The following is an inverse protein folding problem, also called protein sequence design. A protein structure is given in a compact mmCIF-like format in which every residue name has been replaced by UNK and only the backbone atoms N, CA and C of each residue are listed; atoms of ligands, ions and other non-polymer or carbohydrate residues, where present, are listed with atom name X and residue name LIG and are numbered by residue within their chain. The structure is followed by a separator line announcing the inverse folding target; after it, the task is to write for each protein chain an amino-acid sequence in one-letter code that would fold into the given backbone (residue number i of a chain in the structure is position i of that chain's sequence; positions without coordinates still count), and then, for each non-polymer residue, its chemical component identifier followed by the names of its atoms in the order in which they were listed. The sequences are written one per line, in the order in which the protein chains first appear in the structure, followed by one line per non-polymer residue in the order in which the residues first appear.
data_IF_776444267615
#
_entry.id   IF_776444267615
#
_cell.length_a   1.000
_cell.length_b   1.000
_cell.length_c   1.000
_cell.angle_alpha   90.00
_cell.angle_beta   90.00
_cell.angle_gamma   90.00
#
_symmetry.space_group_name_H-M   'P 1'
#
loop_
_entity.id
_entity.type
_entity.pdbx_description
1 polymer ?
#
# COMPACT_ATOMS: atom_id res chain seq x y z
N UNK A 1 11.58 -3.14 14.86
CA UNK A 1 10.12 -3.46 14.50
C UNK A 1 9.85 -3.59 13.30
N UNK A 2 9.52 -2.75 12.55
CA UNK A 2 9.40 -2.80 11.30
C UNK A 2 10.09 -3.27 10.46
N UNK A 3 11.06 -3.31 10.12
CA UNK A 3 12.18 -3.97 9.30
C UNK A 3 12.80 -4.91 9.84
N UNK A 4 11.90 -5.57 10.99
CA UNK A 4 11.98 -6.91 11.61
C UNK A 4 11.12 -7.67 10.76
N UNK A 5 9.83 -7.02 11.07
CA UNK A 5 8.32 -7.64 10.44
C UNK A 5 8.51 -7.69 8.86
N UNK A 6 8.84 -6.86 8.17
CA UNK A 6 9.23 -6.82 6.88
C UNK A 6 10.24 -8.25 6.61
N UNK A 7 11.36 -8.10 7.20
CA UNK A 7 12.14 -9.48 7.05
C UNK A 7 11.32 -10.95 7.43
N UNK A 8 10.80 -10.83 8.23
CA UNK A 8 10.50 -11.81 8.48
C UNK A 8 9.19 -12.98 7.42
N UNK A 9 8.34 -11.54 6.91
CA UNK A 9 7.56 -11.54 5.62
C UNK A 9 8.41 -12.12 4.62
N UNK A 10 9.19 -11.89 4.51
CA UNK A 10 10.12 -11.93 3.04
C UNK A 10 10.54 -13.47 2.95
N UNK A 11 10.86 -13.76 4.34
CA UNK A 11 11.99 -14.95 4.71
C UNK A 11 10.97 -16.38 4.69
N UNK A 12 9.38 -15.96 5.17
CA UNK A 12 8.11 -16.97 4.89
C UNK A 12 8.05 -16.86 3.78
N UNK A 13 7.72 -15.93 3.04
CA UNK A 13 7.75 -16.36 1.60
C UNK A 13 8.10 -14.77 1.02
N UNK A 14 8.94 -14.83 -0.09
CA UNK A 14 9.55 -13.97 -0.58
C UNK A 14 8.09 -13.08 -2.10
N UNK A 15 7.12 -14.20 -2.37
CA UNK A 15 5.97 -13.26 -3.54
C UNK A 15 5.38 -12.51 -2.38
N UNK A 16 5.22 -12.67 -0.90
CA UNK A 16 4.63 -11.52 -0.41
C UNK A 16 5.12 -10.19 -0.71
N UNK A 17 3.90 -8.79 -0.46
CA UNK A 17 4.25 -7.93 -0.66
C UNK A 17 4.70 -7.25 0.71
N UNK A 18 5.06 -5.92 0.34
CA UNK A 18 5.27 -4.85 2.03
C UNK A 18 4.73 -4.97 2.81
N UNK A 19 3.29 -4.23 2.44
CA UNK A 19 1.88 -4.46 3.02
C UNK A 19 1.60 -5.75 3.92
N UNK A 20 1.92 -6.70 3.30
CA UNK A 20 2.34 -8.01 4.40
C UNK A 20 3.10 -7.92 5.98
N UNK A 21 4.05 -6.91 5.53
CA UNK A 21 5.09 -7.09 6.63
C UNK A 21 4.08 -5.91 7.84
N UNK A 22 3.45 -5.05 7.12
CA UNK A 22 2.51 -4.04 8.07
C UNK A 22 1.98 -4.90 8.87
N UNK A 23 1.26 -6.02 8.10
CA UNK A 23 0.11 -6.85 8.92
C UNK A 23 1.11 -7.53 9.98
N UNK A 24 2.33 -7.90 9.61
CA UNK A 24 3.08 -8.35 10.47
C UNK A 24 3.13 -8.00 11.81
N UNK A 25 3.30 -6.64 11.37
CA UNK A 25 3.83 -5.61 12.28
C UNK A 25 2.82 -5.67 13.34
N UNK A 26 1.17 -5.43 12.91
CA UNK A 26 -0.05 -5.22 13.72
C UNK A 26 -0.17 -6.27 14.40
N UNK A 27 0.11 -7.74 13.68
CA UNK A 27 -0.29 -9.24 14.54
C UNK A 27 0.66 -9.45 15.75
N UNK A 28 1.66 -8.47 15.70
CA UNK A 28 3.11 -8.48 16.71
C UNK A 28 2.58 -7.50 18.21
N UNK A 29 1.06 -7.05 17.86
CA UNK A 29 0.12 -5.77 18.69
C UNK A 29 0.85 -4.62 18.31
N UNK A 30 1.61 -3.66 17.69
CA UNK A 30 1.95 -3.09 16.95
C UNK A 30 0.90 -2.23 16.62
N UNK A 31 0.75 -0.79 17.15
CA UNK A 31 -0.43 0.07 16.85
C UNK A 31 -0.31 0.89 15.63
N UNK A 32 -0.82 0.61 14.56
CA UNK A 32 -0.43 1.63 12.73
C UNK A 32 -2.09 2.62 12.66
N UNK A 33 -1.86 3.80 12.61
CA UNK A 33 -3.13 4.45 12.63
C UNK A 33 -2.88 5.15 11.21
N UNK A 34 -4.32 5.43 10.59
CA UNK A 34 -4.22 6.02 8.84
C UNK A 34 -4.63 7.53 9.63
N UNK A 35 -4.20 8.37 8.32
CA UNK A 35 -4.29 9.70 8.38
C UNK A 35 -4.86 10.35 6.98
N UNK A 36 -5.90 10.23 6.86
CA UNK A 36 -6.69 10.53 5.87
C UNK A 36 -6.24 12.10 5.32
N UNK A 37 -6.41 11.83 3.70
CA UNK A 37 -5.65 13.48 3.29
C UNK A 37 -7.12 14.09 2.86
N UNK A 38 -8.25 13.92 3.02
CA UNK A 38 -9.61 14.51 2.40
C UNK A 38 -9.88 13.71 1.09
N UNK A 39 -10.94 13.51 0.82
CA UNK A 39 -11.41 13.15 -0.78
C UNK A 39 -10.65 13.70 -1.70
N UNK A 40 -9.32 12.84 -2.15
CA UNK A 40 -8.85 13.27 -3.50
C UNK A 40 -8.84 12.33 -4.92
N UNK A 41 -9.21 12.88 -5.99
CA UNK A 41 -9.36 11.88 -7.41
C UNK A 41 -7.86 11.24 -7.08
N UNK A 42 -7.40 9.94 -6.84
CA UNK A 42 -6.53 9.12 -7.26
C UNK A 42 -6.42 7.87 -7.96
N UNK A 43 -5.92 7.62 -8.40
CA UNK A 43 -5.76 5.81 -9.14
C UNK A 43 -4.51 5.70 -9.23
N UNK A 44 -3.81 4.28 -8.76
CA UNK A 44 -2.39 3.72 -9.21
C UNK A 44 -2.70 3.07 -10.59
N UNK A 45 -1.42 3.22 -11.11
CA UNK A 45 -1.47 2.90 -12.86
C UNK A 45 -0.98 1.46 -12.94
N UNK A 46 -1.63 0.71 -13.01
CA UNK A 46 -0.89 -0.93 -13.16
C UNK A 46 -1.16 -1.31 -14.68
N UNK A 47 -2.26 -0.61 -14.84
CA UNK A 47 -3.02 -1.55 -16.60
C UNK A 47 -3.53 -0.40 -17.10
N UNK A 48 -4.25 -0.95 -18.54
CA UNK A 48 -4.66 0.09 -19.11
C UNK A 48 -5.72 1.13 -18.99
N UNK A 49 -6.52 0.29 -18.06
CA UNK A 49 -7.80 0.66 -17.91
C UNK A 49 -7.37 2.09 -16.84
N UNK A 50 -6.58 1.85 -15.89
CA UNK A 50 -5.87 2.62 -14.51
C UNK A 50 -5.45 3.95 -14.88
N UNK A 51 -4.53 3.77 -16.40
CA UNK A 51 -3.99 5.05 -17.12
C UNK A 51 -5.25 5.38 -17.90
N UNK A 52 -6.30 4.78 -18.21
CA UNK A 52 -7.78 5.69 -18.76
C UNK A 52 -8.30 6.58 -17.40
N UNK A 53 -8.05 6.02 -16.20
CA UNK A 53 -8.79 6.26 -15.42
C UNK A 53 -8.06 7.75 -14.94
N UNK A 54 -6.50 7.70 -15.00
CA UNK A 54 -5.58 8.64 -14.67
C UNK A 54 -5.58 9.98 -15.53
N UNK A 55 -5.64 9.92 -16.80
CA UNK A 55 -6.25 10.88 -18.02
C UNK A 55 -7.31 11.70 -17.47
N UNK A 56 -8.53 10.92 -17.00
CA UNK A 56 -9.72 11.76 -16.53
C UNK A 56 -9.77 12.85 -15.42
N UNK A 57 -8.56 11.83 -14.28
CA UNK A 57 -8.48 12.66 -12.93
C UNK A 57 -7.86 13.91 -13.28
N UNK A 58 -6.37 13.57 -14.14
CA UNK A 58 -5.63 14.47 -14.51
C UNK A 58 -5.90 15.60 -15.77
N UNK A 59 -6.68 15.41 -16.01
CA UNK A 59 -7.42 16.60 -16.84
C UNK A 59 -8.49 17.69 -16.25
N UNK A 60 -8.46 17.41 -15.17
CA UNK A 60 -8.93 18.45 -14.18
C UNK A 60 -8.63 19.78 -13.52
N UNK A 61 -7.68 19.62 -14.07
CA UNK A 61 -6.07 21.02 -13.40
C UNK A 61 -5.80 21.60 -14.94
#
# INVERSE_FOLDING_TARGET
ELADALRATFERDPQLYYEDGYQELVNRGFRIDVAPIGDVPWVEIDNHDDLARGREIACQY
#
